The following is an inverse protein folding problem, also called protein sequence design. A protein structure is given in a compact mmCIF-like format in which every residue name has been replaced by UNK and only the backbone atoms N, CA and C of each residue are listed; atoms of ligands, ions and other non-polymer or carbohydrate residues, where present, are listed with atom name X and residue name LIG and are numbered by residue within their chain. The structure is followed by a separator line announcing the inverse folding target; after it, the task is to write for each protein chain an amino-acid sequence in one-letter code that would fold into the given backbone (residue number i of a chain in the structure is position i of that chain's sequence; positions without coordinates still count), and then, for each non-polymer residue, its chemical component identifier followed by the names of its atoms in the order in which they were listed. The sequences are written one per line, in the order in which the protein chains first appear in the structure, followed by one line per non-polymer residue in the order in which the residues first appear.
data_IF_535446272774
#
_entry.id   IF_535446272774
#
_cell.length_a   1.000
_cell.length_b   1.000
_cell.length_c   1.000
_cell.angle_alpha   90.00
_cell.angle_beta   90.00
_cell.angle_gamma   90.00
#
_symmetry.space_group_name_H-M   'P 1'
#
loop_
_entity.id
_entity.type
_entity.pdbx_description
1 polymer ?
#
# COMPACT_ATOMS: atom_id res chain seq x y z
N UNK A 1 -0.83 0.85 9.57
CA UNK A 1 -1.16 0.50 8.60
C UNK A 1 -2.36 1.37 7.77
N UNK A 2 -2.33 1.49 6.09
CA UNK A 2 -3.49 2.26 5.50
C UNK A 2 -4.28 0.63 4.72
N UNK A 3 -4.78 0.70 4.45
CA UNK A 3 -6.03 -0.36 3.40
C UNK A 3 -7.03 0.19 3.17
N UNK A 4 -7.18 0.00 1.54
CA UNK A 4 -8.45 0.37 0.22
C UNK A 4 -8.17 -0.30 -1.12
N UNK A 5 -9.17 0.50 -1.34
CA UNK A 5 -9.34 0.08 -2.66
C UNK A 5 -8.08 0.07 -4.06
N UNK A 6 -6.84 -0.14 -4.75
CA UNK A 6 -5.80 -0.24 -5.20
C UNK A 6 -5.97 0.05 -6.77
N UNK A 7 -6.72 -1.00 -7.39
CA UNK A 7 -7.10 -0.92 -8.83
C UNK A 7 -8.48 -1.54 -9.33
N UNK A 8 -9.00 -1.32 -9.97
CA UNK A 8 -10.77 -2.16 -10.45
C UNK A 8 -10.81 -2.46 -11.94
N UNK A 9 -10.98 -4.26 -11.95
CA UNK A 9 -10.93 -4.47 -13.26
C UNK A 9 -12.57 -4.12 -13.67
N UNK A 10 -12.39 -4.08 -15.49
CA UNK A 10 -13.45 -3.84 -16.04
C UNK A 10 -14.02 -2.17 -15.50
N UNK A 11 -13.15 -1.82 -15.24
CA UNK A 11 -13.82 -0.27 -14.76
C UNK A 11 -12.70 0.78 -15.53
N UNK A 12 -13.68 2.27 -15.98
CA UNK A 12 -13.20 3.04 -16.69
C UNK A 12 -12.30 4.05 -15.66
N UNK A 13 -11.15 4.46 -15.70
CA UNK A 13 -10.80 5.17 -14.29
C UNK A 13 -10.53 6.78 -14.74
N UNK A 14 -9.94 7.38 -14.21
CA UNK A 14 -9.87 9.16 -14.31
C UNK A 14 -9.09 9.34 -15.75
N UNK A 15 -7.79 8.33 -16.36
CA UNK A 15 -7.36 8.61 -17.14
C UNK A 15 -8.07 8.20 -18.58
N UNK A 16 -9.26 7.54 -18.55
CA UNK A 16 -9.96 6.60 -19.98
C UNK A 16 -9.61 4.97 -20.57
N UNK A 17 -8.68 4.57 -19.09
CA UNK A 17 -8.38 3.48 -19.23
C UNK A 17 -9.27 2.58 -18.11
N UNK A 18 -9.08 0.90 -19.24
CA UNK A 18 -10.08 -0.45 -18.65
C UNK A 18 -8.88 -1.50 -18.54
N UNK A 19 -9.06 -1.79 -17.74
CA UNK A 19 -7.58 -2.96 -17.49
C UNK A 19 -8.92 -4.49 -16.83
N UNK A 20 -8.09 -5.43 -18.46
CA UNK A 20 -9.05 -6.30 -18.17
C UNK A 20 -8.50 -7.40 -16.47
N UNK A 21 -9.51 -7.93 -16.30
CA UNK A 21 -9.36 -9.27 -15.25
C UNK A 21 -8.32 -10.25 -15.03
N UNK A 22 -7.83 -10.77 -16.28
CA UNK A 22 -7.10 -11.35 -16.29
C UNK A 22 -5.37 -10.84 -16.40
N UNK A 23 -5.90 -9.72 -17.23
CA UNK A 23 -4.00 -9.25 -16.93
C UNK A 23 -3.91 -8.34 -15.52
N UNK A 24 -4.77 -8.16 -15.11
CA UNK A 24 -4.55 -7.93 -13.54
C UNK A 24 -4.05 -9.05 -12.73
N UNK A 25 -5.14 -9.75 -12.85
CA UNK A 25 -4.57 -11.32 -12.16
C UNK A 25 -3.38 -11.62 -12.16
N UNK A 26 -3.02 -11.79 -13.40
CA UNK A 26 -1.14 -12.64 -13.94
C UNK A 26 -0.19 -11.28 -13.04
N UNK A 27 -0.81 -10.04 -12.85
CA UNK A 27 0.32 -9.11 -12.62
C UNK A 27 0.36 -9.18 -11.27
N UNK A 28 -0.67 -9.20 -10.54
CA UNK A 28 -1.38 -9.31 -8.72
C UNK A 28 -0.28 -10.72 -8.39
N UNK A 29 -0.56 -11.94 -9.44
CA UNK A 29 0.53 -13.10 -8.86
C UNK A 29 1.86 -12.83 -8.66
N UNK A 30 2.51 -12.28 -10.05
CA UNK A 30 3.48 -11.61 -10.21
C UNK A 30 4.05 -10.86 -8.74
N UNK A 31 3.16 -9.57 -8.82
CA UNK A 31 3.45 -9.03 -7.33
C UNK A 31 3.20 -9.33 -5.84
N UNK A 32 2.69 -10.07 -5.55
CA UNK A 32 2.73 -11.06 -4.36
C UNK A 32 3.98 -11.58 -4.71
N UNK A 33 4.83 -12.12 -5.26
CA UNK A 33 5.97 -12.55 -5.17
C UNK A 33 7.47 -10.98 -4.74
N UNK A 34 6.62 -10.05 -5.31
CA UNK A 34 7.86 -9.38 -4.69
C UNK A 34 7.10 -8.51 -3.16
N UNK A 35 5.84 -9.05 -2.42
CA UNK A 35 5.48 -8.61 -1.43
C UNK A 35 5.80 -10.16 -0.64
N UNK A 36 5.87 -11.28 -0.81
CA UNK A 36 7.08 -12.04 -0.51
C UNK A 36 8.23 -12.28 0.17
N UNK A 37 8.85 -11.61 -0.72
CA UNK A 37 10.48 -11.11 -0.87
C UNK A 37 10.54 -9.58 -0.33
N UNK A 38 9.54 -9.02 0.18
CA UNK A 38 9.48 -7.42 1.28
C UNK A 38 10.36 -6.68 -0.34
N UNK A 39 9.82 -6.58 -1.15
CA UNK A 39 10.23 -5.71 -2.79
C UNK A 39 9.10 -4.77 -2.88
N UNK A 40 8.05 -4.68 -2.70
CA UNK A 40 7.19 -4.54 -3.11
C UNK A 40 6.73 -2.61 -2.44
N UNK A 41 8.45 -2.06 -2.40
CA UNK A 41 8.20 -0.58 -1.94
C UNK A 41 7.21 0.39 -3.10
N UNK A 42 6.30 1.36 -2.45
CA UNK A 42 5.31 2.71 -3.46
C UNK A 42 6.50 3.96 -2.96
N UNK A 43 6.01 4.96 -3.48
CA UNK A 43 6.51 6.46 -3.30
C UNK A 43 5.37 7.18 -2.47
N UNK A 44 6.01 8.46 -1.73
CA UNK A 44 4.94 9.23 -2.08
C UNK A 44 4.85 10.08 -3.28
N UNK A 45 3.79 10.76 -3.82
CA UNK A 45 3.56 11.00 -5.06
C UNK A 45 3.77 9.87 -6.35
N UNK A 46 3.67 10.33 -7.08
CA UNK A 46 3.62 9.40 -8.54
C UNK A 46 4.30 9.83 -9.94
N UNK A 47 5.81 9.29 -9.54
CA UNK A 47 6.75 9.93 -10.91
C UNK A 47 6.29 9.30 -11.91
N UNK A 48 6.99 10.09 -13.10
CA UNK A 48 7.10 9.33 -14.60
C UNK A 48 7.94 8.27 -14.84
N UNK A 49 9.22 8.15 -13.61
CA UNK A 49 9.80 7.26 -13.46
C UNK A 49 9.48 5.87 -13.50
N UNK A 50 10.08 4.99 -14.44
CA UNK A 50 9.57 3.70 -14.69
C UNK A 50 10.16 2.62 -12.92
N UNK A 51 11.17 3.11 -12.72
CA UNK A 51 12.05 2.93 -11.68
C UNK A 51 11.22 3.33 -10.34
N UNK A 52 11.37 2.82 -9.00
CA UNK A 52 11.25 3.08 -7.80
C UNK A 52 12.06 4.25 -7.29
N UNK A 53 12.33 5.05 -6.91
CA UNK A 53 13.56 6.08 -6.15
C UNK A 53 13.49 5.77 -4.92
N UNK A 54 13.94 5.22 -3.79
CA UNK A 54 14.39 4.32 -2.81
C UNK A 54 14.00 5.77 -1.82
N UNK A 55 15.15 7.27 -2.51
CA UNK A 55 14.85 8.41 -1.42
C UNK A 55 13.40 9.10 -1.22
N UNK A 56 12.37 8.47 -2.17
CA UNK A 56 10.73 8.96 -1.89
C UNK A 56 10.22 7.50 -1.28
N UNK A 57 10.75 6.53 -1.22
CA UNK A 57 9.80 5.41 -1.11
C UNK A 57 9.32 5.77 0.36
N UNK A 58 7.55 5.73 0.47
CA UNK A 58 7.35 5.84 1.90
C UNK A 58 6.66 4.88 2.56
N UNK A 59 6.25 3.59 1.81
CA UNK A 59 5.72 2.39 2.30
C UNK A 59 6.02 1.47 1.55
N UNK A 60 5.67 -0.02 2.20
CA UNK A 60 5.59 -0.65 1.12
C UNK A 60 3.95 -2.02 1.29
N UNK A 61 3.70 -2.59 0.09
CA UNK A 61 2.90 -3.45 0.44
C UNK A 61 2.93 -4.67 1.20
N UNK A 62 2.05 -4.94 2.08
CA UNK A 62 1.74 -5.99 2.66
C UNK A 62 0.72 -6.62 2.71
N UNK A 63 -0.10 -6.89 1.26
CA UNK A 63 -0.75 -7.93 1.50
C UNK A 63 -1.58 -7.20 0.26
N UNK A 64 -2.05 -7.68 -0.72
CA UNK A 64 -3.19 -7.48 -2.00
C UNK A 64 -4.13 -8.77 -2.44
N UNK A 65 -5.74 -8.25 -2.24
CA UNK A 65 -6.70 -9.28 -2.29
C UNK A 65 -7.59 -8.84 -3.58
N UNK A 66 -7.98 -9.93 -3.66
CA UNK A 66 -9.41 -9.69 -5.13
C UNK A 66 -10.46 -9.37 -3.80
N UNK A 67 -11.81 -8.58 -4.46
CA UNK A 67 -13.11 -8.20 -3.23
C UNK A 67 -13.70 -7.79 -4.60
N UNK A 68 -14.58 -8.96 -5.19
CA UNK A 68 -15.39 -8.70 -6.78
C UNK A 68 -13.97 -8.28 -7.75
N UNK A 69 -14.58 -7.33 -8.24
CA UNK A 69 -13.49 -6.59 -9.45
C UNK A 69 -12.55 -5.70 -8.87
N UNK A 70 -12.60 -5.43 -7.77
CA UNK A 70 -11.87 -4.63 -6.62
C UNK A 70 -10.45 -5.58 -6.68
N UNK A 71 -9.31 -4.73 -6.62
CA UNK A 71 -8.25 -4.69 -6.16
C UNK A 71 -7.69 -4.23 -4.92
N UNK A 72 -7.91 -4.88 -3.86
CA UNK A 72 -7.99 -4.14 -2.49
C UNK A 72 -5.97 -4.60 -2.14
N UNK A 73 -5.81 -3.48 -1.51
CA UNK A 73 -4.20 -3.41 -0.71
C UNK A 73 -4.01 -3.09 0.82
N UNK A 74 -3.40 -3.78 1.51
CA UNK A 74 -2.97 -3.43 2.78
C UNK A 74 -1.54 -2.83 2.69
N UNK A 75 -1.70 -1.66 3.49
CA UNK A 75 0.44 -1.07 3.24
C UNK A 75 0.86 -0.44 4.27
N UNK A 76 1.88 -0.92 4.46
CA UNK A 76 2.76 -0.46 5.66
C UNK A 76 3.81 0.66 5.52
N UNK A 77 2.94 1.85 6.20
CA UNK A 77 4.26 2.94 6.25
C UNK A 77 5.60 3.04 6.64
N UNK A 78 6.34 3.26 6.35
CA UNK A 78 7.60 3.53 6.78
C UNK A 78 8.10 4.54 8.19
N UNK A 79 9.38 4.78 8.17
CA UNK A 79 9.66 5.86 9.00
C UNK A 79 11.03 6.51 8.04
N UNK A 80 10.60 6.15 6.51
CA UNK A 80 11.62 7.23 5.71
C UNK A 80 11.25 8.54 5.71
N UNK A 81 12.22 9.59 5.26
CA UNK A 81 11.36 11.14 5.09
C UNK A 81 10.08 10.96 4.72
N UNK A 82 9.77 10.49 3.36
CA UNK A 82 8.62 10.29 2.58
C UNK A 82 7.58 9.45 3.28
N UNK A 83 7.65 8.78 3.94
CA UNK A 83 6.85 7.81 5.06
C UNK A 83 6.65 8.54 6.27
N UNK A 84 7.45 9.50 7.02
CA UNK A 84 7.04 10.20 8.15
C UNK A 84 6.21 11.60 7.50
N UNK A 85 6.56 12.11 6.31
CA UNK A 85 5.24 12.95 5.42
C UNK A 85 4.31 12.77 5.50
N UNK A 86 3.72 11.52 4.83
CA UNK A 86 2.76 10.65 4.36
C UNK A 86 2.11 10.64 6.00
N UNK A 87 2.81 9.75 6.58
CA UNK A 87 2.02 9.81 8.16
C UNK A 87 1.36 10.98 8.50
N UNK A 88 2.30 12.05 8.53
CA UNK A 88 1.37 13.65 8.88
C UNK A 88 0.43 13.86 8.69
N UNK A 89 0.40 13.68 7.48
CA UNK A 89 -0.70 13.86 6.17
C UNK A 89 -1.82 13.12 6.76
N UNK A 90 -1.69 11.90 7.06
CA UNK A 90 -2.78 11.09 7.15
C UNK A 90 -3.34 11.26 8.55
N UNK A 91 -2.48 11.62 9.72
CA UNK A 91 -2.95 12.37 11.14
C UNK A 91 -3.57 13.33 10.88
N UNK A 92 -3.40 14.22 10.01
CA UNK A 92 -3.89 15.51 9.65
C UNK A 92 -5.37 15.54 8.89
N UNK A 93 -5.66 14.02 8.73
CA UNK A 93 -6.81 14.28 8.38
C UNK A 93 -7.56 14.07 6.78
N UNK A 94 -6.00 14.18 6.20
CA UNK A 94 -5.56 14.56 4.73
C UNK A 94 -6.27 13.43 4.16
N UNK A 95 -7.16 13.39 2.99
CA UNK A 95 -7.22 12.29 2.13
C UNK A 95 -6.72 11.99 0.95
N UNK A 96 -5.90 10.76 1.18
CA UNK A 96 -4.98 10.50 0.61
C UNK A 96 -5.61 8.74 -0.79
N UNK A 97 -5.24 9.09 -2.19
CA UNK A 97 -4.99 8.20 -3.23
C UNK A 97 -3.92 6.78 -3.13
N UNK A 98 -4.15 6.06 -3.65
CA UNK A 98 -3.57 5.19 -4.14
C UNK A 98 -3.71 4.81 -5.78
N UNK A 99 -2.16 4.77 -6.72
CA UNK A 99 -2.54 4.68 -7.96
C UNK A 99 -1.31 3.61 -8.18
N UNK A 100 -1.59 2.61 -9.18
CA UNK A 100 -1.14 1.52 -9.68
C UNK A 100 0.26 2.52 -10.62
N UNK A 101 1.28 1.95 -10.62
CA UNK A 101 2.54 2.55 -11.79
C UNK A 101 2.61 0.91 -12.56
N UNK A 102 2.91 1.01 -13.69
CA UNK A 102 3.06 0.23 -14.69
C UNK A 102 3.45 0.63 -15.57
N UNK A 103 3.77 -0.47 -16.95
CA UNK A 103 4.29 -0.58 -17.98
C UNK A 103 3.65 -0.87 -18.71
N UNK A 104 3.34 -0.60 -19.95
CA UNK A 104 2.30 -1.75 -21.41
C UNK A 104 2.29 -0.79 -22.62
N UNK A 105 1.26 -1.37 -23.17
CA UNK A 105 0.50 -0.98 -24.59
C UNK A 105 -0.80 -0.36 -23.79
N UNK A 106 -1.40 0.33 -25.05
CA UNK A 106 -3.01 0.51 -25.01
C UNK A 106 -3.64 0.80 -26.04
N UNK A 107 -4.81 0.55 -26.04
CA UNK A 107 -5.52 0.16 -27.73
C UNK A 107 -7.31 1.27 -27.43
N UNK A 108 -6.93 2.05 -28.63
CA UNK A 108 -8.24 3.24 -27.86
C UNK A 108 -9.26 2.49 -28.92
N UNK A 109 -10.22 2.25 -28.19
CA UNK A 109 -11.24 1.41 -28.53
C UNK A 109 -12.17 2.59 -29.54
N UNK A 110 -12.99 2.08 -30.18
CA UNK A 110 -14.34 2.98 -31.37
C UNK A 110 -15.06 4.16 -30.24
N UNK A 111 -14.91 3.49 -28.65
CA UNK A 111 -16.14 4.50 -27.86
C UNK A 111 -15.18 5.19 -26.95
N UNK A 112 -14.19 5.31 -27.46
CA UNK A 112 -13.72 6.55 -26.43
C UNK A 112 -13.39 5.52 -25.25
N UNK A 113 -12.72 4.40 -25.13
CA UNK A 113 -12.20 3.42 -24.08
C UNK A 113 -10.73 3.61 -24.40
N UNK A 114 -9.98 3.48 -23.58
CA UNK A 114 -8.51 3.24 -23.47
C UNK A 114 -8.34 1.72 -22.97
N UNK A 115 -8.40 0.71 -23.71
CA UNK A 115 -7.96 -0.87 -23.22
C UNK A 115 -6.73 -1.29 -23.62
N UNK A 116 -6.07 -1.47 -21.77
CA UNK A 116 -4.83 -1.96 -21.47
C UNK A 116 -4.81 -3.20 -22.01
N UNK A 117 -3.51 -3.04 -22.76
CA UNK A 117 -2.94 -4.60 -23.36
C UNK A 117 -2.64 -5.02 -22.49
N UNK A 118 -2.51 -6.69 -23.15
CA UNK A 118 -1.59 -8.13 -22.10
C UNK A 118 -0.06 -7.86 -22.20
N UNK A 119 0.46 -6.88 -22.61
CA UNK A 119 2.08 -6.36 -22.15
C UNK A 119 2.06 -5.92 -21.02
N UNK A 120 1.14 -5.16 -20.54
CA UNK A 120 0.84 -4.39 -18.99
C UNK A 120 1.51 -5.02 -17.94
N UNK A 121 2.79 -4.59 -17.07
CA UNK A 121 3.49 -4.86 -16.23
C UNK A 121 3.18 -3.69 -14.70
N UNK A 122 3.17 -4.28 -14.11
CA UNK A 122 2.75 -3.70 -13.18
C UNK A 122 4.00 -3.84 -11.58
N UNK A 123 4.60 -2.34 -11.93
CA UNK A 123 5.44 -2.02 -10.96
C UNK A 123 4.96 -1.77 -9.54
N UNK A 124 4.47 -1.11 -9.27
CA UNK A 124 3.88 -0.85 -7.81
C UNK A 124 3.17 0.06 -7.47
N UNK A 125 2.84 0.34 -6.26
CA UNK A 125 1.62 0.97 -5.47
C UNK A 125 2.09 2.44 -4.99
N UNK A 126 1.36 3.63 -5.38
CA UNK A 126 2.15 4.60 -5.15
C UNK A 126 0.60 5.71 -4.43
N UNK A 127 1.58 6.73 -3.31
CA UNK A 127 0.26 7.33 -2.52
C UNK A 127 0.58 8.30 -3.68
N UNK A 128 -0.91 9.12 -3.50
CA UNK A 128 -1.46 10.28 -4.58
C UNK A 128 -2.52 10.93 -3.77
N UNK A 129 -2.49 12.17 -4.28
CA UNK A 129 -3.07 13.42 -3.98
C UNK A 129 -4.48 12.87 -4.27
N UNK A 130 -4.55 12.62 -5.84
CA UNK A 130 -5.95 12.29 -6.21
C UNK A 130 -5.88 10.67 -7.24
N UNK A 131 -6.43 9.73 -6.76
CA UNK A 131 -6.38 8.57 -7.25
C UNK A 131 -7.19 8.28 -8.94
N UNK A 132 -6.47 8.11 -9.95
CA UNK A 132 -7.70 8.03 -11.21
C UNK A 132 -8.28 6.37 -11.26
N UNK A 133 -8.13 5.63 -10.04
CA UNK A 133 -9.05 4.67 -9.70
C UNK A 133 -10.33 5.18 -8.76
N UNK A 134 -11.43 4.89 -9.55
CA UNK A 134 -12.59 5.69 -8.61
C UNK A 134 -12.69 4.82 -7.38
N UNK A 135 -12.60 5.69 -6.29
CA UNK A 135 -12.95 5.16 -4.91
C UNK A 135 -11.15 4.51 -4.49
N UNK A 136 -10.35 5.02 -4.75
CA UNK A 136 -8.95 4.28 -4.89
C UNK A 136 -8.77 5.43 -3.80
N UNK A 137 -9.18 5.39 -2.51
CA UNK A 137 -8.81 6.15 -1.09
C UNK A 137 -8.51 4.96 -0.22
N UNK A 138 -7.00 5.20 0.57
CA UNK A 138 -7.02 4.68 1.76
C UNK A 138 -7.16 5.05 3.14
N UNK A 139 -7.25 4.15 4.15
CA UNK A 139 -7.75 4.38 5.47
C UNK A 139 -7.03 3.79 6.25
N UNK A 140 -6.90 4.35 7.20
CA UNK A 140 -6.13 3.64 8.74
C UNK A 140 -6.74 2.16 8.85
N UNK A 141 -5.73 1.93 8.84
CA UNK A 141 -6.52 -0.25 9.18
C UNK A 141 -6.80 -0.24 10.50
N UNK A 142 -7.94 -0.30 11.25
CA UNK A 142 -8.52 -0.27 12.44
C UNK A 142 -8.71 -1.90 12.55
N UNK A 143 -8.38 -2.72 12.17
CA UNK A 143 -8.15 -3.96 12.01
C UNK A 143 -6.97 -4.07 13.91
N UNK A 144 -6.98 -4.88 14.83
CA UNK A 144 -6.83 -5.66 16.03
C UNK A 144 -5.03 -5.63 15.49
N UNK A 145 -4.55 -4.75 15.69
CA UNK A 145 -3.19 -5.81 15.50
C UNK A 145 -2.33 -6.08 16.69
N UNK A 146 -2.98 -7.25 16.93
CA UNK A 146 -2.13 -9.15 17.59
C UNK A 146 -0.34 -9.01 17.71
N UNK A 147 0.07 -8.68 16.60
CA UNK A 147 1.36 -8.57 16.85
C UNK A 147 1.99 -7.22 17.70
N UNK A 148 1.32 -6.18 17.40
CA UNK A 148 1.38 -4.67 18.07
C UNK A 148 1.04 -5.27 19.85
N UNK A 149 -0.12 -5.08 19.69
CA UNK A 149 -0.55 -6.01 21.31
C UNK A 149 0.26 -6.79 22.01
N UNK A 150 0.17 -7.69 21.60
CA UNK A 150 1.60 -8.96 22.37
C UNK A 150 2.91 -8.15 22.55
N UNK A 151 3.54 -7.20 21.58
CA UNK A 151 4.57 -6.67 21.53
C UNK A 151 4.55 -6.03 22.70
N UNK A 152 3.79 -5.47 22.97
CA UNK A 152 3.27 -4.10 24.35
C UNK A 152 2.78 -4.92 25.84
N UNK A 153 2.51 -5.72 25.82
CA UNK A 153 2.49 -7.08 26.69
C UNK A 153 3.34 -7.29 27.13
N UNK A 154 4.49 -8.06 26.29
CA UNK A 154 5.63 -8.58 26.51
C UNK A 154 6.92 -7.27 26.96
N UNK A 155 6.47 -5.87 26.63
CA UNK A 155 7.43 -5.26 26.82
C UNK A 155 7.23 -4.62 28.12
N UNK A 156 5.62 -4.49 28.65
CA UNK A 156 5.31 -4.13 30.41
C UNK A 156 5.36 -5.16 31.21
N UNK A 157 5.13 -6.39 30.83
CA UNK A 157 5.61 -7.34 31.63
C UNK A 157 7.54 -7.66 31.66
N UNK A 158 7.95 -7.15 30.71
CA UNK A 158 9.62 -6.86 31.09
C UNK A 158 9.64 -6.13 31.84
N UNK A 159 9.41 -4.81 32.19
CA UNK A 159 9.31 -3.72 32.77
C UNK A 159 8.73 -3.93 34.28
N UNK A 160 7.75 -4.24 34.27
CA UNK A 160 7.53 -4.56 35.47
C UNK A 160 8.08 -5.18 36.26
N UNK A 161 9.29 -6.82 35.65
CA UNK A 161 9.48 -7.91 36.45
C UNK A 161 11.50 -6.82 36.59
N UNK A 162 11.28 -5.83 36.20
CA UNK A 162 12.90 -5.32 36.48
C UNK A 162 12.25 -4.28 38.00
N UNK A 163 11.11 -3.46 37.58
CA UNK A 163 10.78 -2.85 38.80
C UNK A 163 10.63 -3.55 40.21
N UNK A 164 9.79 -4.76 39.46
CA UNK A 164 10.07 -5.48 41.61
C UNK A 164 11.18 -6.27 41.49
N UNK A 165 12.46 -6.53 40.51
CA UNK A 165 13.37 -6.37 41.20
C UNK A 165 14.55 -5.57 41.74
N UNK A 166 14.45 -4.19 41.65
CA UNK A 166 15.00 -2.83 41.71
C UNK A 166 14.44 -2.84 43.32
N UNK A 167 13.00 -3.40 43.40
CA UNK A 167 12.21 -2.79 45.15
C UNK A 167 12.89 -3.69 45.80
N UNK A 168 13.14 -5.33 45.06
CA UNK A 168 13.63 -6.02 46.15
C UNK A 168 15.10 -5.83 46.58
N UNK A 169 16.13 -5.15 45.92
CA UNK A 169 17.54 -5.19 45.97
C UNK A 169 17.27 -3.81 46.77
N UNK A 170 16.23 -2.89 47.17
CA UNK A 170 16.59 -1.69 47.38
C UNK A 170 16.27 -1.80 49.26
N UNK A 171 15.42 -3.03 49.25
CA UNK A 171 14.35 -3.09 50.74
C UNK A 171 15.10 -3.72 51.35
N UNK A 172 16.43 -4.38 51.21
CA UNK A 172 17.32 -4.97 52.48
C UNK A 172 18.51 -4.11 52.38
#
# INVERSE_FOLDING_TARGET
YLVGICQKAGTKNGNGRVYRKETLKRELENYQNAIRDRRSLGELDHPDDSVINLKNASHFVTKVWWDGDNVMGKIKVLDTPSGLILKELVKAGVKLGISSRGLGSVNEGKDGVIMVEDDFQLICFDMVSEPSTPGAYMKPDRSPDIGSEIGMYIKESKENKIDNLIDSILKD
#
